data_IF_776294351380
#
_entry.id   IF_776294351380
#
_cell.length_a   1.000
_cell.length_b   1.000
_cell.length_c   1.000
_cell.angle_alpha   90.00
_cell.angle_beta   90.00
_cell.angle_gamma   90.00
#
_symmetry.space_group_name_H-M   'P 1'
#
loop_
_entity.id
_entity.type
_entity.pdbx_description
1 polymer ?
#
# COMPACT_ATOMS: atom_id res chain seq x y z
N UNK A 1 31.65 -49.79 -29.47
CA UNK A 1 31.38 -48.59 -30.59
C UNK A 1 30.00 -47.90 -30.24
N UNK A 2 30.25 -47.62 -28.59
CA UNK A 2 29.95 -45.93 -28.43
C UNK A 2 28.96 -45.47 -28.46
N UNK A 3 28.15 -44.62 -27.85
CA UNK A 3 27.64 -42.65 -27.87
C UNK A 3 26.26 -43.19 -26.75
N UNK A 4 26.03 -43.42 -25.87
CA UNK A 4 26.08 -42.39 -24.85
C UNK A 4 24.63 -41.68 -25.24
N UNK A 5 23.88 -41.88 -24.67
CA UNK A 5 23.55 -41.55 -22.91
C UNK A 5 24.31 -40.61 -22.12
N UNK A 6 23.52 -39.49 -22.72
CA UNK A 6 24.06 -37.80 -22.10
C UNK A 6 23.05 -37.00 -23.16
N UNK A 7 22.54 -35.64 -22.45
CA UNK A 7 21.81 -34.50 -23.55
C UNK A 7 20.73 -34.39 -23.56
N UNK A 8 19.41 -35.26 -22.69
CA UNK A 8 18.30 -33.98 -22.34
C UNK A 8 18.85 -33.01 -21.08
N UNK A 9 19.43 -31.78 -21.88
CA UNK A 9 19.30 -30.71 -20.98
C UNK A 9 18.13 -30.20 -20.36
N UNK A 10 17.67 -30.77 -19.04
CA UNK A 10 16.54 -29.97 -18.78
C UNK A 10 16.93 -28.53 -18.42
N UNK A 11 16.20 -27.78 -19.40
CA UNK A 11 16.16 -26.54 -18.85
C UNK A 11 14.86 -26.33 -18.08
N UNK A 12 15.70 -26.40 -16.61
CA UNK A 12 15.15 -25.75 -15.68
C UNK A 12 14.96 -24.39 -15.95
N UNK A 13 14.42 -23.44 -16.75
CA UNK A 13 14.28 -21.94 -16.38
C UNK A 13 12.78 -22.05 -15.46
N UNK A 14 13.56 -22.00 -14.14
CA UNK A 14 12.31 -21.08 -12.84
C UNK A 14 12.14 -20.13 -13.39
N UNK A 15 10.90 -19.67 -13.66
CA UNK A 15 10.17 -18.55 -13.94
C UNK A 15 9.98 -17.94 -12.83
N UNK A 16 11.36 -17.07 -12.56
CA UNK A 16 11.44 -15.78 -11.25
C UNK A 16 10.52 -14.83 -11.84
N UNK A 17 9.19 -15.22 -11.67
CA UNK A 17 8.08 -14.08 -11.36
C UNK A 17 8.79 -12.86 -10.94
N UNK A 18 9.13 -11.36 -11.59
CA UNK A 18 9.72 -10.80 -11.37
C UNK A 18 8.73 -9.93 -10.48
N UNK A 19 8.84 -10.34 -9.17
CA UNK A 19 8.60 -8.92 -7.84
C UNK A 19 8.07 -7.63 -8.56
N UNK A 20 6.46 -7.34 -8.95
CA UNK A 20 6.05 -5.87 -9.14
C UNK A 20 6.96 -5.15 -8.19
N UNK A 21 7.52 -3.96 -9.35
CA UNK A 21 8.78 -2.58 -8.73
C UNK A 21 7.91 -2.13 -7.86
N UNK A 22 8.17 -1.99 -6.22
CA UNK A 22 7.18 -0.72 -5.98
C UNK A 22 7.79 0.45 -6.26
N UNK A 23 6.22 1.53 -6.38
CA UNK A 23 6.62 2.89 -7.15
C UNK A 23 7.39 3.74 -6.20
N UNK A 24 8.66 4.50 -6.00
CA UNK A 24 9.23 5.36 -5.18
C UNK A 24 7.97 6.62 -4.78
N UNK A 25 9.08 7.23 -3.90
CA UNK A 25 8.28 8.30 -3.46
C UNK A 25 7.79 9.14 -3.91
N UNK A 26 8.64 9.46 -4.99
CA UNK A 26 8.64 10.60 -6.55
C UNK A 26 7.69 10.36 -6.95
N UNK A 27 7.45 8.82 -7.87
CA UNK A 27 6.69 8.57 -8.40
C UNK A 27 5.17 8.68 -8.05
N UNK A 28 4.83 7.93 -6.55
CA UNK A 28 3.50 8.25 -5.99
C UNK A 28 3.38 9.98 -5.80
N UNK A 29 4.22 10.64 -5.46
CA UNK A 29 4.24 12.07 -5.67
C UNK A 29 3.82 12.58 -6.51
N UNK A 30 4.23 12.15 -7.59
CA UNK A 30 4.54 12.69 -9.32
C UNK A 30 2.64 12.45 -9.82
N UNK A 31 2.20 10.88 -9.62
CA UNK A 31 0.80 10.76 -9.66
C UNK A 31 -0.46 11.50 -8.69
N UNK A 32 -0.22 11.78 -7.58
CA UNK A 32 -0.75 12.72 -6.87
C UNK A 32 -1.11 13.95 -7.63
N UNK A 33 0.15 14.58 -7.96
CA UNK A 33 -0.15 15.60 -8.58
C UNK A 33 -0.71 15.60 -9.75
N UNK A 34 -1.35 14.90 -10.51
CA UNK A 34 -2.07 14.96 -11.71
C UNK A 34 -3.69 15.12 -10.91
N UNK A 35 -4.26 14.65 -9.61
CA UNK A 35 -5.23 15.00 -9.23
C UNK A 35 -5.56 15.75 -8.48
N UNK A 36 -4.26 16.16 -7.35
CA UNK A 36 -4.29 17.38 -6.13
C UNK A 36 -3.69 18.03 -6.22
N UNK A 37 -4.06 19.35 -6.82
CA UNK A 37 -3.18 20.14 -6.51
C UNK A 37 -3.02 21.39 -5.46
N UNK A 38 -1.86 21.52 -5.40
CA UNK A 38 -1.15 22.12 -4.11
C UNK A 38 -0.89 20.90 -3.07
N UNK A 39 -0.55 21.26 -1.61
CA UNK A 39 -0.37 20.28 -0.40
C UNK A 39 0.63 19.39 -0.59
N UNK A 40 1.79 20.41 -1.27
CA UNK A 40 3.16 19.49 -1.55
C UNK A 40 3.39 18.42 0.20
N UNK A 41 3.35 19.01 1.21
CA UNK A 41 3.62 18.63 2.27
C UNK A 41 3.26 17.33 2.98
N UNK A 42 1.60 17.26 2.70
CA UNK A 42 1.01 15.63 2.36
C UNK A 42 1.00 14.56 1.70
N UNK A 43 0.89 15.67 0.60
CA UNK A 43 1.88 14.35 -1.04
C UNK A 43 2.98 13.61 -0.62
N UNK A 44 3.86 15.00 -0.05
CA UNK A 44 5.21 13.98 0.41
C UNK A 44 5.08 12.68 1.48
N UNK A 45 4.77 13.33 2.53
CA UNK A 45 4.12 12.50 4.10
C UNK A 45 3.87 11.35 3.39
N UNK A 46 2.26 11.07 2.71
CA UNK A 46 1.21 10.18 2.08
C UNK A 46 3.05 9.36 1.04
N UNK A 47 3.46 9.63 0.38
CA UNK A 47 4.04 8.64 -0.64
C UNK A 47 5.27 8.59 0.49
N UNK A 48 5.63 8.75 1.55
CA UNK A 48 7.08 8.10 2.07
C UNK A 48 6.34 6.69 3.22
N UNK A 49 5.30 7.23 3.40
CA UNK A 49 4.34 6.78 4.66
C UNK A 49 4.32 5.19 3.45
N UNK A 50 3.39 5.06 2.74
CA UNK A 50 3.19 4.32 1.51
C UNK A 50 4.34 3.65 1.34
N UNK A 51 5.11 3.78 0.54
CA UNK A 51 6.20 3.29 0.35
C UNK A 51 7.24 2.21 1.41
N UNK A 52 7.03 2.76 2.86
CA UNK A 52 7.89 2.60 3.85
C UNK A 52 6.83 1.45 4.17
N UNK A 53 5.44 1.64 4.44
CA UNK A 53 4.55 0.45 4.55
C UNK A 53 4.74 -1.04 3.41
N UNK A 54 5.23 -0.84 2.46
CA UNK A 54 4.95 -1.86 1.74
C UNK A 54 6.26 -2.41 1.74
N UNK A 55 7.23 -1.92 1.76
CA UNK A 55 9.00 -1.94 1.97
C UNK A 55 8.56 -2.98 3.32
N UNK A 56 8.07 -2.49 4.63
CA UNK A 56 7.93 -2.94 5.88
C UNK A 56 7.18 -4.77 5.52
N UNK A 57 6.19 -4.61 4.57
CA UNK A 57 4.99 -6.06 4.53
C UNK A 57 6.04 -6.81 3.42
N UNK A 58 7.33 -6.25 2.58
CA UNK A 58 7.95 -7.18 1.85
C UNK A 58 9.13 -8.24 3.17
N UNK A 59 9.80 -6.83 3.98
CA UNK A 59 10.35 -7.30 4.70
C UNK A 59 9.83 -8.05 6.30
N UNK A 60 8.69 -8.60 6.26
CA UNK A 60 8.22 -9.48 7.33
C UNK A 60 8.13 -10.97 6.51
N UNK A 61 8.37 -11.01 5.42
CA UNK A 61 8.61 -11.91 4.81
C UNK A 61 10.11 -12.27 4.73
N UNK A 62 10.92 -11.64 5.16
CA UNK A 62 12.52 -11.74 5.02
C UNK A 62 12.81 -12.12 6.61
N UNK A 63 13.42 -13.27 7.43
CA UNK A 63 13.34 -13.24 8.67
C UNK A 63 14.05 -12.20 9.56
N UNK A 64 14.03 -10.65 9.57
CA UNK A 64 14.81 -9.84 9.98
C UNK A 64 14.67 -9.80 11.52
N UNK A 65 15.33 -9.84 12.72
CA UNK A 65 14.36 -10.07 13.77
C UNK A 65 14.40 -8.43 14.18
N UNK A 66 14.09 -7.73 13.63
CA UNK A 66 13.84 -5.83 13.62
C UNK A 66 12.64 -5.46 13.08
N UNK A 67 11.48 -5.21 14.11
CA UNK A 67 9.73 -4.90 14.18
C UNK A 67 10.24 -3.78 13.53
N UNK A 68 9.64 -3.32 12.05
CA UNK A 68 9.22 -2.15 11.64
C UNK A 68 8.06 -1.38 12.48
N UNK A 69 8.07 -0.60 12.75
CA UNK A 69 6.46 0.24 13.30
C UNK A 69 5.50 0.32 12.14
N UNK A 70 4.01 0.55 12.47
CA UNK A 70 3.48 1.16 11.69
C UNK A 70 3.26 2.45 11.76
N UNK A 71 3.25 3.42 10.37
CA UNK A 71 3.03 5.10 9.86
C UNK A 71 1.44 4.89 9.42
N UNK A 72 0.96 5.10 10.46
CA UNK A 72 -0.36 6.00 10.32
C UNK A 72 -0.39 7.44 10.21
N UNK A 73 -1.46 7.82 9.51
CA UNK A 73 -0.99 9.29 8.74
C UNK A 73 -2.43 9.60 9.63
N UNK A 74 -2.72 11.02 9.93
CA UNK A 74 -3.58 11.83 10.54
C UNK A 74 -3.06 13.17 10.00
N UNK A 75 -4.59 13.50 8.39
CA UNK A 75 -4.53 14.95 7.66
C UNK A 75 -5.41 15.42 8.16
N UNK A 76 -4.74 17.05 8.52
CA UNK A 76 -5.24 17.65 9.35
C UNK A 76 -5.56 18.72 7.86
N UNK A 77 -6.81 19.61 7.71
CA UNK A 77 -6.90 20.71 6.90
C UNK A 77 -8.22 20.79 6.37
N UNK A 78 -8.81 22.04 6.01
CA UNK A 78 -9.81 22.97 5.94
C UNK A 78 -10.84 21.64 4.86
N UNK A 79 -12.03 22.11 5.08
CA UNK A 79 -13.36 21.51 4.15
C UNK A 79 -12.89 21.93 2.62
N UNK A 80 -12.93 20.57 1.72
CA UNK A 80 -12.69 20.90 0.23
C UNK A 80 -11.32 21.23 0.13
N UNK A 81 -10.55 20.72 1.02
CA UNK A 81 -8.68 20.77 0.96
C UNK A 81 -8.48 19.18 -0.21
N UNK A 82 -9.31 18.45 -0.62
CA UNK A 82 -8.56 17.36 -1.00
C UNK A 82 -8.21 16.69 -0.24
N UNK A 83 -8.58 16.17 1.31
CA UNK A 83 -8.06 15.24 2.04
C UNK A 83 -8.82 13.61 1.63
N UNK A 84 -10.10 13.42 0.98
CA UNK A 84 -10.43 12.07 0.76
C UNK A 84 -9.82 11.79 -0.60
N UNK A 85 -9.86 12.78 -1.66
CA UNK A 85 -9.75 12.78 -2.70
C UNK A 85 -8.00 12.26 -2.92
N UNK A 86 -7.25 12.39 -1.55
CA UNK A 86 -5.49 12.02 -1.74
C UNK A 86 -5.96 10.60 -1.35
N UNK A 87 -6.49 10.67 -0.43
CA UNK A 87 -6.64 8.87 -0.08
C UNK A 87 -7.35 7.45 -1.06
N UNK A 88 -8.32 8.42 -1.61
CA UNK A 88 -8.83 7.48 -2.99
C UNK A 88 -7.72 7.51 -4.07
N UNK A 89 -7.22 8.52 -4.23
CA UNK A 89 -6.16 8.34 -5.42
C UNK A 89 -5.27 8.02 -5.43
N UNK A 90 -4.58 7.55 -4.01
CA UNK A 90 -3.42 6.81 -3.51
C UNK A 90 -3.71 5.09 -3.83
N UNK A 91 -5.08 4.91 -3.49
CA UNK A 91 -5.44 3.61 -3.49
C UNK A 91 -5.66 3.07 -4.81
N UNK A 92 -6.59 3.92 -5.55
CA UNK A 92 -6.30 3.63 -6.88
C UNK A 92 -5.12 3.24 -7.73
N UNK A 93 -4.42 4.11 -7.45
CA UNK A 93 -2.59 3.93 -8.03
C UNK A 93 -2.18 2.59 -7.66
N UNK A 94 -2.15 2.08 -5.96
CA UNK A 94 -1.80 1.27 -5.44
C UNK A 94 -2.80 0.01 -5.71
N UNK A 95 -3.86 0.05 -6.45
CA UNK A 95 -4.39 -0.90 -6.83
C UNK A 95 -4.82 -2.19 -5.84
N UNK A 96 -5.35 -1.72 -4.54
CA UNK A 96 -5.04 -2.10 -3.13
C UNK A 96 -6.60 -1.77 -2.52
N UNK A 97 -7.33 -2.84 -1.62
CA UNK A 97 -8.76 -2.46 -1.06
C UNK A 97 -8.30 -1.58 -0.09
N UNK A 98 -9.67 -0.77 -0.60
CA UNK A 98 -9.48 0.58 0.39
C UNK A 98 -11.18 0.83 0.90
N UNK A 99 -10.58 0.62 2.36
CA UNK A 99 -12.16 0.99 3.16
C UNK A 99 -12.30 2.86 3.75
N UNK A 100 -13.37 3.21 3.33
CA UNK A 100 -14.07 4.65 3.57
C UNK A 100 -15.11 4.51 4.73
N UNK A 101 -14.76 5.38 5.74
CA UNK A 101 -15.56 4.75 7.16
C UNK A 101 -15.84 6.46 7.63
N UNK A 102 -16.73 6.81 8.16
CA UNK A 102 -17.20 7.82 8.93
C UNK A 102 -16.89 8.07 10.52
N UNK A 103 -16.29 8.22 11.27
CA UNK A 103 -15.76 8.12 12.57
C UNK A 103 -17.41 8.49 13.04
N UNK A 104 -17.81 9.48 12.88
CA UNK A 104 -19.22 10.17 13.50
C UNK A 104 -20.06 8.88 13.61
N UNK A 105 -20.10 7.91 12.79
CA UNK A 105 -21.27 7.06 12.70
C UNK A 105 -21.10 5.38 13.81
N UNK A 106 -19.75 5.74 14.04
CA UNK A 106 -19.39 5.07 15.31
C UNK A 106 -18.91 4.99 16.85
N UNK A 107 -19.95 4.08 17.46
CA UNK A 107 -20.30 4.07 18.76
C UNK A 107 -19.60 2.86 19.54
N UNK A 108 -19.07 3.36 21.11
CA UNK A 108 -18.82 2.44 21.73
C UNK A 108 -19.72 0.94 21.95
N UNK A 109 -19.15 -0.47 21.95
CA UNK A 109 -19.75 -1.46 21.98
C UNK A 109 -20.88 -1.35 22.60
N UNK A 110 -21.75 -2.07 22.82
CA UNK A 110 -23.04 -2.36 23.31
C UNK A 110 -24.07 -1.08 23.55
N UNK A 111 -23.67 0.34 22.40
CA UNK A 111 -24.61 1.51 22.06
C UNK A 111 -24.76 1.19 20.53
N UNK A 112 -25.93 2.05 20.70
CA UNK A 112 -26.83 2.36 19.48
C UNK A 112 -25.74 2.70 18.49
N UNK A 113 -25.02 2.42 17.59
CA UNK A 113 -24.16 2.47 16.33
C UNK A 113 -23.68 1.72 15.90
N UNK A 114 -22.77 1.85 14.75
CA UNK A 114 -22.07 0.92 14.13
C UNK A 114 -20.69 0.31 15.08
N UNK A 115 -20.53 -0.71 14.69
CA UNK A 115 -19.08 -1.22 15.61
C UNK A 115 -17.86 -1.21 14.41
N UNK A 116 -16.77 -0.84 15.38
CA UNK A 116 -15.39 -0.57 14.62
C UNK A 116 -15.07 -1.80 13.47
N UNK A 117 -15.48 -2.98 14.14
CA UNK A 117 -15.28 -4.05 13.12
C UNK A 117 -16.07 -3.99 11.68
N UNK A 118 -17.11 -3.46 11.68
CA UNK A 118 -17.63 -3.19 10.29
C UNK A 118 -16.96 -2.62 9.63
N UNK A 119 -16.12 -1.83 9.69
CA UNK A 119 -15.24 -1.05 8.82
C UNK A 119 -14.12 -2.01 7.92
N UNK A 120 -13.78 -2.87 8.37
CA UNK A 120 -13.22 -3.91 8.28
C UNK A 120 -13.88 -4.76 7.53
N UNK A 121 -15.18 -4.88 7.07
CA UNK A 121 -16.06 -6.01 6.54
C UNK A 121 -16.82 -5.20 4.87
N UNK A 122 -16.17 -4.10 4.82
CA UNK A 122 -16.45 -3.24 3.42
C UNK A 122 -15.64 -3.11 2.65
#
# INVERSE_FOLDING_TARGET
MLANADDIEEIDEEFQAEEPKLPTPHEIRAHLDDYVIGQDYAKKVLAVAVYNHYKRLRSENNASDVELGKSNILLIGPTGSGKTLLAQTLARMLNVPFAMADATTLTEAGYVGEDVENVLQK
#
